data_IF_980019224476
#
_entry.id   IF_980019224476
#
_cell.length_a   1.000
_cell.length_b   1.000
_cell.length_c   1.000
_cell.angle_alpha   90.00
_cell.angle_beta   90.00
_cell.angle_gamma   90.00
#
_symmetry.space_group_name_H-M   'P 1'
#
loop_
_entity.id
_entity.type
_entity.pdbx_description
1 polymer ?
#
# COMPACT_ATOMS: atom_id res chain seq x y z
N UNK A 1 11.06 -43.64 -16.84
CA UNK A 1 9.51 -43.56 -15.16
C UNK A 1 9.55 -41.81 -14.94
N UNK A 2 8.25 -41.29 -14.82
CA UNK A 2 8.00 -39.81 -15.15
C UNK A 2 8.56 -39.84 -13.37
N UNK A 3 9.44 -39.27 -13.29
CA UNK A 3 9.85 -38.89 -12.19
C UNK A 3 9.10 -37.61 -11.20
N UNK A 4 8.31 -38.03 -10.54
CA UNK A 4 7.38 -36.71 -9.65
C UNK A 4 8.19 -35.73 -8.65
N UNK A 5 8.93 -34.83 -9.61
CA UNK A 5 10.10 -33.81 -8.64
C UNK A 5 9.28 -33.45 -7.87
N UNK A 6 8.75 -33.55 -6.28
CA UNK A 6 8.24 -32.84 -5.45
C UNK A 6 8.89 -31.59 -5.47
N UNK A 7 8.80 -30.44 -5.99
CA UNK A 7 9.85 -28.88 -5.83
C UNK A 7 8.98 -28.46 -4.93
N UNK A 8 9.64 -27.30 -4.58
CA UNK A 8 9.19 -26.27 -3.36
C UNK A 8 7.89 -25.37 -4.57
N UNK A 9 8.61 -25.29 -5.57
CA UNK A 9 7.59 -24.64 -6.52
C UNK A 9 6.13 -25.16 -6.15
N UNK A 10 5.95 -26.36 -6.91
CA UNK A 10 5.08 -27.72 -7.33
C UNK A 10 4.07 -27.41 -6.21
N UNK A 11 4.72 -28.09 -4.60
CA UNK A 11 3.92 -27.67 -3.16
C UNK A 11 3.14 -26.12 -3.36
N UNK A 12 4.12 -25.16 -3.70
CA UNK A 12 3.63 -23.83 -3.32
C UNK A 12 2.20 -23.53 -4.09
N UNK A 13 2.61 -23.78 -5.37
CA UNK A 13 1.44 -23.63 -6.57
C UNK A 13 0.38 -24.99 -5.87
N UNK A 14 0.46 -26.16 -5.79
CA UNK A 14 -0.93 -26.41 -5.08
C UNK A 14 -1.28 -26.11 -3.69
N UNK A 15 -0.56 -25.63 -2.94
CA UNK A 15 -1.26 -25.23 -1.56
C UNK A 15 -2.34 -23.82 -1.60
N UNK A 16 -1.28 -22.87 -2.27
CA UNK A 16 -2.27 -21.25 -2.99
C UNK A 16 -3.62 -21.66 -3.74
N UNK A 17 -3.29 -22.65 -5.01
CA UNK A 17 -4.27 -22.75 -5.85
C UNK A 17 -5.38 -23.88 -5.11
N UNK A 18 -4.72 -24.59 -4.51
CA UNK A 18 -5.87 -25.21 -3.27
C UNK A 18 -6.81 -23.98 -2.55
N UNK A 19 -6.56 -23.62 -1.76
CA UNK A 19 -6.39 -22.39 -0.65
C UNK A 19 -7.72 -21.93 -1.40
N UNK A 20 -7.02 -20.90 -2.59
CA UNK A 20 -7.75 -19.94 -3.41
C UNK A 20 -9.38 -20.56 -3.90
N UNK A 21 -9.47 -21.61 -4.67
CA UNK A 21 -10.07 -22.39 -4.92
C UNK A 21 -11.29 -22.97 -4.52
N UNK A 22 -10.63 -23.57 -2.80
CA UNK A 22 -11.69 -24.05 -2.03
C UNK A 22 -12.32 -22.66 -0.84
N UNK A 23 -11.42 -21.63 -1.10
CA UNK A 23 -11.87 -20.44 0.25
C UNK A 23 -12.46 -19.70 -1.10
N UNK A 24 -12.47 -19.73 -2.59
CA UNK A 24 -13.32 -18.87 -2.97
C UNK A 24 -14.95 -19.37 -3.48
N UNK A 25 -15.11 -20.59 -3.11
CA UNK A 25 -16.19 -21.32 -2.82
C UNK A 25 -16.83 -20.88 -1.67
N UNK A 26 -16.23 -20.99 -0.44
CA UNK A 26 -16.80 -20.62 0.65
C UNK A 26 -16.46 -19.16 1.10
N UNK A 27 -15.87 -18.20 0.89
CA UNK A 27 -15.86 -16.63 0.92
C UNK A 27 -16.99 -15.99 1.15
N UNK A 28 -17.68 -16.09 -0.24
CA UNK A 28 -19.01 -15.40 0.24
C UNK A 28 -20.10 -15.93 1.43
N UNK A 29 -20.00 -17.31 1.68
CA UNK A 29 -20.80 -17.79 2.61
C UNK A 29 -20.07 -16.73 4.30
N UNK A 30 -18.75 -16.82 4.39
CA UNK A 30 -18.05 -16.21 5.41
C UNK A 30 -18.50 -15.00 5.66
N UNK A 31 -18.30 -14.59 4.21
CA UNK A 31 -18.40 -12.87 4.19
C UNK A 31 -19.89 -12.61 5.07
N UNK A 32 -21.14 -13.26 3.99
CA UNK A 32 -22.77 -12.95 4.57
C UNK A 32 -22.94 -13.68 5.71
N UNK A 33 -22.44 -14.67 6.21
CA UNK A 33 -23.03 -15.38 7.70
C UNK A 33 -22.09 -14.97 8.71
N UNK A 34 -20.73 -14.69 8.81
CA UNK A 34 -20.04 -14.51 9.53
C UNK A 34 -19.22 -13.14 9.78
N UNK A 35 -19.57 -12.51 9.19
CA UNK A 35 -18.95 -11.24 8.56
C UNK A 35 -17.36 -10.95 9.02
N UNK A 36 -16.54 -12.43 8.54
CA UNK A 36 -15.57 -12.33 8.32
C UNK A 36 -14.47 -11.88 7.44
N UNK A 37 -13.70 -11.02 7.41
CA UNK A 37 -13.00 -10.42 6.29
C UNK A 37 -12.37 -11.69 5.70
N UNK A 38 -12.35 -10.96 4.34
CA UNK A 38 -11.61 -12.57 3.17
C UNK A 38 -9.98 -11.51 3.10
N UNK A 39 -9.59 -10.63 3.73
CA UNK A 39 -8.24 -10.85 4.26
C UNK A 39 -7.83 -11.18 5.70
N UNK A 40 -8.58 -10.93 6.30
CA UNK A 40 -8.17 -12.27 7.80
C UNK A 40 -8.21 -13.21 7.43
N UNK A 41 -8.95 -14.01 6.87
CA UNK A 41 -8.45 -15.70 6.61
C UNK A 41 -8.07 -15.67 5.86
N UNK A 42 -7.13 -15.16 4.78
CA UNK A 42 -5.92 -15.21 3.65
C UNK A 42 -4.73 -15.24 4.82
N UNK A 43 -4.78 -13.98 5.65
CA UNK A 43 -3.75 -13.80 6.58
C UNK A 43 -3.23 -15.01 7.47
N UNK A 44 -4.14 -16.08 8.12
CA UNK A 44 -4.03 -16.76 8.79
C UNK A 44 -4.02 -18.03 7.74
N UNK A 45 -4.36 -17.89 7.14
CA UNK A 45 -3.36 -19.20 6.17
C UNK A 45 -2.52 -19.37 5.47
N UNK A 46 -2.07 -17.85 5.27
CA UNK A 46 -0.55 -17.55 4.95
C UNK A 46 0.51 -18.01 6.43
N UNK A 47 0.07 -17.95 7.56
CA UNK A 47 0.66 -18.19 9.04
C UNK A 47 0.56 -20.06 8.83
N UNK A 48 -0.32 -20.07 8.50
CA UNK A 48 -0.67 -21.75 8.80
C UNK A 48 0.33 -22.45 7.89
N UNK A 49 0.45 -21.65 6.69
CA UNK A 49 1.37 -22.23 5.28
C UNK A 49 2.77 -21.91 5.82
N UNK A 50 3.21 -21.06 6.84
CA UNK A 50 4.40 -20.37 7.05
C UNK A 50 5.41 -21.78 7.53
N UNK A 51 6.93 -21.59 6.88
CA UNK A 51 7.88 -22.27 7.46
C UNK A 51 7.63 -22.56 9.04
N UNK A 52 7.06 -21.34 9.93
CA UNK A 52 7.08 -21.58 11.46
C UNK A 52 6.18 -22.70 11.81
N UNK A 53 4.43 -22.70 10.76
CA UNK A 53 3.57 -23.80 11.44
C UNK A 53 3.76 -25.33 10.57
N UNK A 54 3.20 -25.18 9.43
CA UNK A 54 3.20 -26.62 8.56
C UNK A 54 4.16 -26.79 7.58
N UNK A 55 5.23 -25.52 7.35
CA UNK A 55 6.57 -25.89 6.34
C UNK A 55 5.54 -25.97 4.76
N UNK A 56 4.73 -25.49 4.38
CA UNK A 56 4.34 -25.94 3.17
C UNK A 56 5.09 -24.91 1.79
N UNK A 57 5.02 -23.84 2.48
CA UNK A 57 5.47 -23.00 1.48
C UNK A 57 7.19 -22.24 2.19
N UNK A 58 8.00 -21.97 1.41
CA UNK A 58 9.34 -22.05 1.95
C UNK A 58 9.66 -20.31 0.99
N UNK A 59 9.47 -19.32 1.59
CA UNK A 59 9.82 -18.17 0.68
C UNK A 59 11.40 -18.01 0.48
N UNK A 60 12.06 -18.44 1.93
CA UNK A 60 13.70 -18.47 1.99
C UNK A 60 14.49 -18.93 0.08
N UNK A 61 13.79 -20.21 -0.13
CA UNK A 61 14.12 -20.97 -1.35
C UNK A 61 13.63 -20.36 -2.48
N UNK A 62 13.10 -19.19 -2.83
CA UNK A 62 12.62 -18.77 -3.44
C UNK A 62 13.58 -17.34 -3.69
N UNK A 63 13.80 -17.15 -2.91
CA UNK A 63 14.75 -15.86 -2.31
C UNK A 63 16.73 -16.37 -2.78
N UNK A 64 16.56 -17.55 -3.34
CA UNK A 64 17.69 -18.27 -3.04
C UNK A 64 18.68 -17.96 -1.79
N UNK A 65 18.00 -18.40 -0.58
CA UNK A 65 18.76 -18.71 1.12
C UNK A 65 18.72 -17.07 1.36
N UNK A 66 18.61 -15.56 0.47
CA UNK A 66 19.33 -14.55 1.13
C UNK A 66 18.16 -13.62 1.31
N UNK A 67 17.91 -13.34 2.68
CA UNK A 67 17.34 -12.62 3.73
C UNK A 67 16.64 -11.11 2.90
N UNK A 68 18.19 -10.28 2.10
CA UNK A 68 17.77 -9.39 1.73
C UNK A 68 16.85 -9.77 0.37
N UNK A 69 17.03 -10.70 -0.57
CA UNK A 69 16.38 -10.78 -1.56
C UNK A 69 15.09 -10.92 -1.65
N UNK A 70 14.30 -11.80 -0.46
CA UNK A 70 13.22 -11.73 0.11
C UNK A 70 12.77 -10.74 0.46
N UNK A 71 13.34 -9.44 1.22
CA UNK A 71 12.85 -8.39 1.45
C UNK A 71 12.61 -7.91 0.21
N UNK A 72 13.63 -7.57 -1.00
CA UNK A 72 13.46 -7.22 -2.19
C UNK A 72 11.81 -7.54 -3.18
N UNK A 73 12.07 -8.90 -2.94
CA UNK A 73 10.74 -9.44 -3.23
C UNK A 73 9.42 -9.15 -3.08
N UNK A 74 9.28 -9.32 -1.52
CA UNK A 74 7.97 -8.88 -0.98
C UNK A 74 7.87 -7.22 -1.04
N UNK A 75 8.93 -6.20 -1.15
CA UNK A 75 8.62 -5.29 -1.25
C UNK A 75 7.99 -4.53 -2.83
N UNK A 76 8.42 -5.06 -3.66
CA UNK A 76 7.94 -5.32 -5.56
C UNK A 76 6.84 -6.19 -5.47
N UNK A 77 6.66 -6.90 -4.64
CA UNK A 77 5.50 -7.66 -4.63
C UNK A 77 3.92 -6.78 -4.01
N UNK A 78 4.21 -6.42 -2.73
CA UNK A 78 3.36 -5.88 -2.02
C UNK A 78 3.29 -4.32 -2.89
N UNK A 79 4.06 -3.74 -3.50
CA UNK A 79 3.87 -2.16 -4.57
C UNK A 79 3.09 -2.78 -5.50
N UNK A 80 3.06 -3.74 -6.34
CA UNK A 80 2.30 -4.32 -7.09
C UNK A 80 1.07 -4.61 -6.59
N UNK A 81 1.08 -5.30 -5.81
CA UNK A 81 -0.33 -5.31 -5.20
C UNK A 81 -1.26 -4.17 -4.73
N UNK A 82 -0.64 -2.81 -4.06
CA UNK A 82 -1.08 -1.83 -3.69
C UNK A 82 -1.56 -1.01 -5.12
N UNK A 83 -0.56 -0.72 -5.93
CA UNK A 83 -0.84 0.16 -6.92
C UNK A 83 -2.30 -1.05 -7.92
N UNK A 84 -2.31 -2.07 -8.09
CA UNK A 84 -3.55 -2.45 -8.50
C UNK A 84 -4.73 -2.13 -7.65
N UNK A 85 -5.08 -2.24 -6.35
CA UNK A 85 -6.14 -1.81 -5.00
C UNK A 85 -6.28 0.01 -5.54
N UNK A 86 -5.36 0.31 -5.34
CA UNK A 86 -5.34 1.72 -6.12
C UNK A 86 -6.23 2.48 -6.94
N UNK A 87 -5.98 1.64 -7.89
CA UNK A 87 -6.66 1.82 -9.69
C UNK A 87 -8.06 1.71 -9.09
N UNK A 88 -8.28 0.11 -8.76
CA UNK A 88 -9.13 -0.30 -8.39
C UNK A 88 -10.34 0.08 -7.70
N UNK A 89 -9.70 0.82 -6.86
CA UNK A 89 -10.71 1.92 -5.92
C UNK A 89 -11.28 3.55 -6.97
N UNK A 90 -10.14 3.73 -7.27
CA UNK A 90 -10.50 4.83 -8.09
C UNK A 90 -11.51 5.06 -8.97
N UNK A 91 -11.23 3.73 -10.18
CA UNK A 91 -12.35 3.53 -11.06
C UNK A 91 -13.58 2.83 -10.19
N UNK A 92 -14.06 2.79 -9.20
CA UNK A 92 -15.59 2.57 -8.33
C UNK A 92 -15.82 3.90 -7.91
N UNK A 93 -14.96 4.84 -7.67
CA UNK A 93 -16.15 6.23 -7.47
C UNK A 93 -16.45 7.11 -8.47
N UNK A 94 -18.26 7.50 -8.27
CA UNK A 94 -18.66 8.31 -9.21
C UNK A 94 -17.99 9.65 -9.59
N UNK A 95 -18.24 9.90 -10.95
CA UNK A 95 -17.91 11.20 -11.49
C UNK A 95 -17.45 12.20 -10.24
N UNK A 96 -16.62 13.14 -9.93
CA UNK A 96 -16.61 14.29 -9.76
C UNK A 96 -17.00 14.32 -8.16
N UNK A 97 -16.87 12.80 -7.60
CA UNK A 97 -17.23 12.50 -6.51
C UNK A 97 -16.08 13.22 -5.16
N UNK A 98 -14.89 13.17 -5.41
CA UNK A 98 -14.15 14.20 -4.64
C UNK A 98 -13.93 15.24 -4.48
N UNK A 99 -14.81 16.16 -5.53
CA UNK A 99 -14.86 17.70 -6.32
C UNK A 99 -16.17 17.74 -5.00
N UNK A 100 -17.29 17.02 -4.84
CA UNK A 100 -18.81 17.27 -4.46
C UNK A 100 -17.96 17.11 -2.62
N UNK A 101 -17.40 15.85 -2.43
CA UNK A 101 -17.44 15.56 -1.15
C UNK A 101 -16.09 16.21 -0.21
N UNK A 102 -15.28 16.86 -0.74
CA UNK A 102 -13.84 17.40 -0.29
C UNK A 102 -13.79 17.64 0.91
N UNK A 103 -14.90 18.53 1.87
CA UNK A 103 -15.14 19.08 3.07
C UNK A 103 -14.81 17.86 3.51
N UNK A 104 -15.82 17.07 3.64
CA UNK A 104 -16.12 15.04 4.47
C UNK A 104 -14.87 14.94 4.45
N UNK A 105 -14.44 14.82 3.19
CA UNK A 105 -13.02 13.93 3.28
C UNK A 105 -11.69 15.25 3.62
N UNK A 106 -11.84 16.33 3.67
CA UNK A 106 -10.94 17.25 4.35
C UNK A 106 -10.70 16.67 6.21
N UNK A 107 -11.83 16.46 6.26
CA UNK A 107 -12.30 16.66 7.76
C UNK A 107 -11.93 15.07 8.20
N UNK A 108 -11.93 14.27 7.44
CA UNK A 108 -10.98 12.58 7.84
C UNK A 108 -9.89 12.40 7.64
N UNK A 109 -9.66 13.27 6.50
CA UNK A 109 -7.91 12.94 6.39
C UNK A 109 -7.07 13.33 6.72
N UNK A 110 -7.75 15.01 7.15
CA UNK A 110 -7.20 15.94 8.30
C UNK A 110 -6.91 15.38 9.94
N UNK A 111 -7.92 16.52 10.19
CA UNK A 111 -8.43 16.28 11.23
C UNK A 111 -8.26 14.98 12.32
N UNK A 112 -9.04 13.72 11.40
CA UNK A 112 -9.63 12.50 11.37
C UNK A 112 -8.18 12.01 11.62
N UNK A 113 -7.33 11.53 10.63
CA UNK A 113 -6.45 10.67 10.54
C UNK A 113 -5.51 10.92 11.49
N UNK A 114 -4.97 12.29 11.92
CA UNK A 114 -4.26 13.04 12.66
C UNK A 114 -4.37 12.47 14.44
N UNK A 115 -5.96 12.45 14.87
CA UNK A 115 -6.01 12.18 15.85
C UNK A 115 -5.80 10.50 16.20
N UNK A 116 -6.32 10.04 14.81
CA UNK A 116 -6.06 8.11 15.04
C UNK A 116 -4.76 7.74 15.14
N UNK A 117 -3.46 8.73 14.03
CA UNK A 117 -2.13 8.50 14.52
C UNK A 117 -1.74 9.24 15.84
N UNK A 118 -2.11 10.23 16.21
CA UNK A 118 -1.76 10.63 17.87
C UNK A 118 -2.15 9.50 18.93
N UNK A 119 -3.48 8.62 18.89
CA UNK A 119 -4.22 7.76 19.45
C UNK A 119 -3.00 6.37 19.47
N UNK A 120 -3.20 6.16 18.13
CA UNK A 120 -2.17 4.54 18.13
C UNK A 120 -0.98 4.56 18.68
N UNK A 121 -0.16 6.06 18.35
CA UNK A 121 0.85 6.05 18.87
C UNK A 121 1.15 6.04 20.54
N UNK A 122 0.17 7.15 21.02
CA UNK A 122 -0.31 6.79 22.27
C UNK A 122 -0.04 5.22 23.10
N UNK A 123 -1.54 4.24 22.13
CA UNK A 123 -1.41 3.59 22.95
C UNK A 123 -0.38 2.74 22.58
N UNK A 124 0.24 2.50 21.44
CA UNK A 124 1.80 1.87 21.77
C UNK A 124 2.56 2.37 22.33
N UNK A 125 2.53 3.53 22.87
CA UNK A 125 3.69 4.30 23.93
C UNK A 125 3.56 3.38 25.77
N UNK A 126 2.02 3.26 25.65
CA UNK A 126 1.51 2.78 26.79
C UNK A 126 2.03 1.17 27.12
N UNK A 127 1.66 0.63 25.45
CA UNK A 127 2.23 -1.11 26.29
C UNK A 127 3.42 -1.22 25.55
N UNK A 128 4.40 -0.51 25.25
CA UNK A 128 6.12 -1.04 24.66
C UNK A 128 6.60 -0.10 25.53
N UNK A 129 7.56 -0.44 26.84
CA UNK A 129 8.38 0.66 26.94
C UNK A 129 9.57 0.63 26.42
N UNK A 130 10.19 1.50 26.79
CA UNK A 130 12.04 1.50 26.42
C UNK A 130 11.99 2.23 25.00
N UNK A 131 10.55 2.51 24.00
CA UNK A 131 11.05 2.71 22.55
C UNK A 131 10.90 4.98 23.00
N UNK A 132 11.68 5.32 22.19
CA UNK A 132 11.44 6.50 21.96
C UNK A 132 10.32 6.86 21.27
N UNK A 133 8.98 8.23 21.80
CA UNK A 133 8.01 8.46 21.39
C UNK A 133 8.19 8.92 19.85
N UNK A 134 9.31 9.47 19.02
CA UNK A 134 9.38 9.52 18.00
C UNK A 134 9.67 8.59 17.17
N UNK A 135 9.71 6.98 17.92
CA UNK A 135 9.87 5.81 17.05
C UNK A 135 8.31 5.47 17.06
N UNK A 136 7.86 5.72 17.75
CA UNK A 136 6.14 5.46 18.52
C UNK A 136 5.21 6.22 17.23
N UNK A 137 5.73 7.24 17.19
CA UNK A 137 4.55 7.87 15.84
C UNK A 137 5.00 7.35 14.81
N UNK A 138 6.14 6.40 14.06
CA UNK A 138 6.37 6.35 13.11
C UNK A 138 5.76 5.07 13.04
N UNK A 139 5.67 4.07 13.89
CA UNK A 139 5.12 2.83 13.99
C UNK A 139 3.39 3.43 13.89
N UNK A 140 2.63 4.29 14.88
CA UNK A 140 1.50 5.04 14.46
C UNK A 140 1.39 5.09 13.31
N UNK A 141 2.19 5.69 12.75
CA UNK A 141 1.88 6.23 10.93
C UNK A 141 1.50 5.03 10.31
N UNK A 142 2.29 3.87 9.99
CA UNK A 142 2.26 2.46 9.41
C UNK A 142 0.63 1.73 9.95
N UNK A 143 0.24 1.98 11.11
CA UNK A 143 -0.75 1.61 11.48
C UNK A 143 -2.18 2.41 11.34
N UNK A 144 -1.89 3.88 11.04
CA UNK A 144 -2.85 4.55 10.80
C UNK A 144 -3.78 4.55 9.07
N UNK A 145 -3.35 3.99 8.44
CA UNK A 145 -4.27 4.58 6.89
C UNK A 145 -5.21 3.00 7.04
N UNK A 146 -5.87 2.90 6.09
CA UNK A 146 -7.07 2.47 6.44
C UNK A 146 -7.11 0.98 5.13
N UNK A 147 -6.93 -0.18 5.06
CA UNK A 147 -6.79 -0.71 3.67
C UNK A 147 -7.99 -0.72 2.88
N UNK A 148 -8.00 -0.34 2.18
CA UNK A 148 -9.40 -0.60 1.13
C UNK A 148 -9.97 -2.14 0.85
N UNK A 149 -8.92 -3.15 0.94
CA UNK A 149 -9.58 -4.29 0.97
C UNK A 149 -10.62 -4.44 1.84
N UNK A 150 -10.39 -4.36 3.13
CA UNK A 150 -11.18 -4.31 4.50
C UNK A 150 -12.50 -3.24 4.37
N UNK A 151 -12.31 -2.25 3.93
CA UNK A 151 -12.95 -0.94 3.75
C UNK A 151 -13.99 -1.51 2.74
N UNK A 152 -13.57 -2.07 1.52
CA UNK A 152 -14.51 -2.92 0.85
C UNK A 152 -15.60 -4.10 1.20
N UNK A 153 -14.75 -4.64 2.23
CA UNK A 153 -15.81 -6.04 2.83
C UNK A 153 -16.86 -5.69 3.25
N UNK A 154 -16.29 -4.45 3.94
CA UNK A 154 -17.51 -3.98 5.22
C UNK A 154 -18.87 -3.58 4.10
N UNK A 155 -18.21 -2.48 2.80
CA UNK A 155 -19.30 -1.95 2.60
C UNK A 155 -20.03 -2.33 1.08
N UNK A 156 -19.70 -3.32 0.96
CA UNK A 156 -20.06 -4.30 -0.48
C UNK A 156 -20.65 -5.40 0.21
N UNK A 157 -21.83 -6.07 -0.25
CA UNK A 157 -22.58 -6.96 0.00
C UNK A 157 -23.82 -7.01 0.85
N UNK A 158 -25.34 -8.06 -0.07
CA UNK A 158 -26.27 -7.72 0.00
C UNK A 158 -26.68 -6.83 1.40
N UNK A 159 -25.67 -7.26 2.79
CA UNK A 159 -25.62 -6.71 4.02
C UNK A 159 -25.80 -4.94 3.98
N UNK A 160 -24.46 -4.86 3.38
CA UNK A 160 -24.22 -3.33 3.39
C UNK A 160 -25.16 -2.93 2.73
N UNK A 161 -25.41 -2.71 1.40
CA UNK A 161 -26.76 -2.55 0.68
C UNK A 161 -28.08 -2.36 0.87
N UNK A 162 -28.61 -3.33 2.26
CA UNK A 162 -29.74 -2.97 2.90
C UNK A 162 -29.39 -2.16 4.41
N UNK A 163 -28.32 -2.13 4.61
CA UNK A 163 -28.29 -1.67 6.16
C UNK A 163 -27.39 -0.36 6.36
N UNK A 164 -26.39 -0.08 4.94
CA UNK A 164 -25.61 1.17 5.03
C UNK A 164 -26.06 2.25 3.75
N UNK A 165 -26.37 3.37 4.39
CA UNK A 165 -26.57 4.54 3.24
C UNK A 165 -25.52 4.57 2.22
N UNK A 166 -26.21 4.69 0.57
CA UNK A 166 -24.90 4.72 -0.58
C UNK A 166 -23.48 5.62 -0.14
N UNK A 167 -24.28 6.88 0.22
CA UNK A 167 -23.49 8.14 0.53
C UNK A 167 -22.48 7.34 1.30
N UNK A 168 -22.31 6.61 2.75
CA UNK A 168 -21.72 6.27 3.53
C UNK A 168 -20.50 5.48 2.88
N UNK A 169 -21.15 4.76 2.19
CA UNK A 169 -20.68 3.20 1.31
C UNK A 169 -19.36 4.18 0.34
N UNK A 170 -19.58 5.35 -0.06
CA UNK A 170 -19.20 5.94 -1.44
C UNK A 170 -17.58 6.44 -0.47
N UNK A 171 -18.21 7.41 0.68
CA UNK A 171 -17.21 7.93 1.28
C UNK A 171 -16.27 7.47 2.14
N UNK A 172 -16.41 6.07 2.83
CA UNK A 172 -15.75 5.11 3.14
C UNK A 172 -14.48 4.55 2.25
N UNK A 173 -15.08 4.34 1.12
CA UNK A 173 -14.13 3.80 -0.19
C UNK A 173 -13.41 4.86 -0.74
N UNK A 174 -13.75 6.22 -0.81
CA UNK A 174 -13.15 7.53 -1.13
C UNK A 174 -12.20 8.08 -0.31
N UNK A 175 -12.10 7.56 1.01
CA UNK A 175 -11.72 8.06 2.55
C UNK A 175 -10.27 7.33 2.11
N UNK A 176 -10.57 5.74 2.20
CA UNK A 176 -9.66 4.78 2.30
C UNK A 176 -8.54 4.48 1.07
N UNK A 177 -9.38 4.83 0.03
CA UNK A 177 -8.23 4.89 -1.45
C UNK A 177 -7.45 6.49 -1.65
N UNK A 178 -7.94 7.05 -0.34
CA UNK A 178 -6.91 8.72 -0.01
C UNK A 178 -5.98 8.20 0.68
N UNK A 179 -6.40 8.06 2.06
CA UNK A 179 -5.17 8.19 2.96
C UNK A 179 -4.29 7.23 3.14
N UNK A 180 -4.30 6.23 2.20
CA UNK A 180 -3.29 5.22 1.94
C UNK A 180 -1.74 6.48 1.63
N UNK A 181 -2.11 7.12 0.12
CA UNK A 181 -1.61 7.99 -0.28
C UNK A 181 -0.51 9.20 0.95
N UNK A 182 -1.81 9.92 1.88
CA UNK A 182 -1.63 10.75 2.66
C UNK A 182 -1.02 9.52 4.35
N UNK A 183 -0.84 8.47 4.16
CA UNK A 183 -0.24 8.17 5.42
C UNK A 183 1.08 8.35 5.28
N UNK A 184 1.44 8.65 4.10
CA UNK A 184 3.07 9.27 4.01
C UNK A 184 3.52 10.42 4.37
N UNK A 185 2.77 11.54 4.78
CA UNK A 185 3.43 12.93 5.41
C UNK A 185 3.28 12.47 7.22
N UNK A 186 2.52 11.91 7.33
CA UNK A 186 2.80 11.49 8.67
C UNK A 186 4.07 10.44 9.06
N UNK A 187 4.31 9.46 8.36
CA UNK A 187 5.64 8.74 8.37
C UNK A 187 6.86 9.11 8.66
N UNK A 188 6.72 10.51 7.47
CA UNK A 188 8.01 10.89 7.06
C UNK A 188 7.95 12.00 8.05
N UNK A 189 6.92 12.44 8.37
CA UNK A 189 7.66 13.56 9.91
C UNK A 189 8.16 12.97 11.04
N UNK A 190 7.68 11.62 11.59
CA UNK A 190 8.85 11.20 12.34
C UNK A 190 9.98 10.41 11.58
N UNK A 191 9.79 10.16 10.59
CA UNK A 191 11.44 9.84 10.34
C UNK A 191 11.98 11.22 10.21
N UNK A 192 12.04 12.07 9.98
CA UNK A 192 12.57 13.26 9.98
C UNK A 192 12.85 13.57 10.71
N UNK A 193 11.82 13.44 11.95
CA UNK A 193 11.87 13.75 13.28
C UNK A 193 12.93 12.81 13.91
N UNK A 194 12.95 11.69 13.75
CA UNK A 194 14.15 10.68 14.37
C UNK A 194 15.29 10.78 13.45
N UNK A 195 15.34 11.69 12.48
CA UNK A 195 16.46 11.53 11.50
C UNK A 195 17.50 12.73 11.98
N UNK A 196 16.90 13.74 12.45
CA UNK A 196 17.66 15.23 13.34
C UNK A 196 17.56 15.62 14.25
N UNK A 197 16.63 14.66 15.28
CA UNK A 197 16.51 15.61 16.47
C UNK A 197 16.74 14.17 17.43
N UNK A 198 17.13 12.84 16.98
CA UNK A 198 17.01 11.49 18.16
C UNK A 198 18.34 11.65 18.60
N UNK A 199 18.16 11.45 19.94
CA UNK A 199 19.35 11.05 21.36
C UNK A 199 19.82 9.94 20.71
N UNK A 200 19.79 9.35 19.68
CA UNK A 200 20.20 7.73 19.71
C UNK A 200 21.51 7.45 18.72
N UNK A 201 22.49 8.63 18.20
CA UNK A 201 23.70 8.69 17.64
C UNK A 201 23.24 8.62 16.00
N UNK A 202 22.32 8.74 15.34
CA UNK A 202 21.57 8.73 14.24
C UNK A 202 21.43 10.22 13.74
N UNK A 203 22.02 10.92 15.06
CA UNK A 203 21.43 12.61 14.76
C UNK A 203 22.03 13.71 14.01
N UNK A 204 21.29 13.99 12.75
CA UNK A 204 22.40 14.76 12.07
C UNK A 204 22.19 15.98 12.43
N UNK A 205 23.16 17.30 12.43
CA UNK A 205 23.44 18.45 12.65
C UNK A 205 21.88 19.15 12.09
N UNK A 206 21.01 19.85 12.56
CA UNK A 206 20.12 20.23 11.71
C UNK A 206 18.85 20.63 12.69
N UNK A 207 18.41 19.68 13.84
CA UNK A 207 17.31 20.00 14.41
C UNK A 207 15.56 19.80 14.08
N UNK A 208 15.17 20.07 14.76
CA UNK A 208 13.64 20.29 14.10
C UNK A 208 13.11 21.30 13.07
N UNK A 209 13.79 22.31 12.73
CA UNK A 209 13.73 23.32 11.80
C UNK A 209 14.01 22.84 10.37
N UNK A 210 15.23 21.62 10.54
CA UNK A 210 15.47 21.27 9.31
C UNK A 210 14.60 20.15 8.68
N UNK A 211 14.07 19.21 9.93
CA UNK A 211 13.43 18.46 9.89
C UNK A 211 11.72 18.70 9.25
N UNK A 212 11.22 20.20 9.64
CA UNK A 212 10.14 20.36 8.86
C UNK A 212 10.44 20.70 7.83
N UNK A 213 11.81 21.41 7.17
CA UNK A 213 11.83 22.34 6.23
C UNK A 213 12.33 21.16 4.98
N UNK A 214 12.69 19.93 5.51
CA UNK A 214 12.63 18.43 4.32
C UNK A 214 11.28 17.61 4.58
N UNK A 215 10.47 17.90 5.59
CA UNK A 215 9.04 17.17 5.40
C UNK A 215 7.96 18.06 4.74
N UNK A 216 7.99 19.63 4.44
CA UNK A 216 7.49 20.34 3.42
C UNK A 216 8.01 20.53 2.07
N UNK A 217 9.25 20.47 2.21
CA UNK A 217 10.04 20.72 0.57
C UNK A 217 9.54 19.24 0.30
N UNK A 218 10.22 18.12 0.62
CA UNK A 218 10.80 17.40 -0.04
C UNK A 218 8.77 15.91 0.16
N UNK A 219 8.80 16.27 1.48
CA UNK A 219 7.10 14.95 1.27
C UNK A 219 6.03 15.93 0.61
N UNK A 220 5.45 16.93 0.67
CA UNK A 220 4.53 17.65 0.46
C UNK A 220 4.69 18.39 -1.09
N UNK A 221 5.87 19.02 -1.15
CA UNK A 221 5.76 19.95 -2.31
C UNK A 221 6.63 19.02 -3.35
N UNK A 222 7.28 18.49 -3.02
CA UNK A 222 7.90 17.08 -4.36
C UNK A 222 7.00 15.89 -4.36
N UNK A 223 7.01 15.19 -3.26
CA UNK A 223 6.38 13.61 -3.17
C UNK A 223 4.82 13.88 -3.93
N UNK A 224 4.09 14.31 -2.54
CA UNK A 224 2.94 14.52 -2.64
C UNK A 224 2.41 15.37 -3.76
N UNK A 225 2.92 16.21 -4.46
CA UNK A 225 2.12 17.71 -5.28
C UNK A 225 2.55 16.66 -6.86
N UNK A 226 3.52 16.25 -7.06
CA UNK A 226 4.32 15.54 -8.05
C UNK A 226 3.49 14.57 -8.10
N UNK A 227 3.53 13.64 -7.49
CA UNK A 227 2.15 12.46 -7.41
C UNK A 227 1.04 12.84 -7.63
N UNK A 228 0.06 13.72 -7.30
CA UNK A 228 -0.83 14.25 -7.39
C UNK A 228 -0.90 14.64 -9.26
N UNK A 229 -0.34 15.54 -9.34
CA UNK A 229 -0.40 16.34 -10.96
C UNK A 229 -0.31 15.22 -12.10
N UNK A 230 1.03 14.10 -11.51
CA UNK A 230 1.35 12.95 -12.57
C UNK A 230 0.24 11.95 -12.42
N UNK A 231 -0.28 11.57 -11.52
CA UNK A 231 -1.31 11.02 -11.50
C UNK A 231 -2.59 11.10 -11.96
N UNK A 232 -3.13 12.78 -12.26
CA UNK A 232 -3.96 13.45 -12.43
C UNK A 232 -3.94 13.30 -13.91
N UNK A 233 -2.78 13.31 -14.52
CA UNK A 233 -2.44 13.22 -16.29
C UNK A 233 -2.33 11.92 -16.70
N UNK A 234 -1.80 11.29 -16.11
CA UNK A 234 -2.28 9.75 -16.42
C UNK A 234 -3.16 9.15 -16.48
N UNK A 235 -4.05 9.61 -15.63
CA UNK A 235 -5.34 9.27 -15.50
C UNK A 235 -6.35 9.83 -16.22
N UNK A 236 -6.42 10.75 -17.02
CA UNK A 236 -6.75 11.83 -17.90
C UNK A 236 -6.67 11.41 -19.02
N UNK A 237 -5.23 10.87 -19.37
CA UNK A 237 -4.70 10.13 -21.06
C UNK A 237 -5.74 8.90 -21.06
N UNK A 238 -5.70 7.63 -19.91
CA UNK A 238 -6.26 6.73 -19.82
C UNK A 238 -7.59 6.53 -20.00
N UNK A 239 -7.89 7.71 -19.10
CA UNK A 239 -9.89 7.51 -19.21
C UNK A 239 -10.16 8.33 -21.01
N UNK A 240 -9.10 9.13 -21.66
CA UNK A 240 -9.68 9.58 -22.49
C UNK A 240 -9.63 8.58 -23.44
N UNK A 241 -8.08 7.45 -23.92
CA UNK A 241 -8.21 6.67 -24.60
C UNK A 241 -9.01 5.56 -24.22
N UNK A 242 -9.40 5.21 -23.22
CA UNK A 242 -10.44 3.89 -23.05
C UNK A 242 -11.61 4.09 -23.65
N UNK A 243 -12.63 5.78 -23.17
CA UNK A 243 -13.51 6.27 -24.01
C UNK A 243 -13.21 6.51 -25.28
N UNK A 244 -12.18 6.51 -26.06
CA UNK A 244 -12.43 6.49 -27.46
C UNK A 244 -12.71 5.02 -27.92
N UNK A 245 -11.62 4.00 -27.28
CA UNK A 245 -12.27 2.68 -27.22
C UNK A 245 -13.31 2.33 -27.38
N UNK A 246 -13.90 2.68 -26.38
CA UNK A 246 -15.05 2.07 -26.12
C UNK A 246 -16.52 2.56 -27.21
N UNK A 247 -16.43 3.83 -27.78
CA UNK A 247 -16.90 4.40 -28.68
C UNK A 247 -16.96 3.66 -29.89
N UNK A 248 -15.65 3.46 -30.23
CA UNK A 248 -15.31 1.89 -31.72
C UNK A 248 -15.65 0.45 -31.12
N UNK A 249 -16.43 0.28 -29.64
CA UNK A 249 -16.14 -1.05 -29.69
C UNK A 249 -15.26 -1.83 -29.77
N UNK A 250 -14.37 -1.63 -28.95
CA UNK A 250 -12.81 -2.25 -29.16
C UNK A 250 -12.64 -2.66 -27.89
N UNK A 251 -13.12 -2.50 -26.83
CA UNK A 251 -12.89 -2.92 -25.50
C UNK A 251 -14.33 -3.24 -25.00
N UNK A 252 -14.38 -4.74 -24.48
CA UNK A 252 -14.94 -5.33 -23.83
C UNK A 252 -14.94 -5.50 -22.00
N UNK A 253 -16.02 -5.86 -20.94
CA UNK A 253 -15.55 -6.16 -20.14
C UNK A 253 -14.53 -6.55 -19.06
N UNK A 254 -13.94 -7.49 -20.01
CA UNK A 254 -12.41 -8.50 -19.85
C UNK A 254 -11.25 -7.52 -20.44
N UNK A 255 -11.25 -6.61 -21.03
CA UNK A 255 -10.50 -6.26 -21.51
C UNK A 255 -10.69 -4.87 -20.72
N UNK A 256 -11.64 -4.47 -20.22
CA UNK A 256 -11.68 -2.87 -18.78
C UNK A 256 -10.76 -3.73 -17.46
N UNK A 257 -10.88 -4.91 -17.20
CA UNK A 257 -10.29 -5.15 -15.64
C UNK A 257 -8.46 -5.46 -16.25
N UNK A 258 -8.34 -5.99 -17.23
CA UNK A 258 -6.83 -6.03 -18.08
C UNK A 258 -6.44 -4.87 -17.98
N UNK A 259 -7.32 -3.44 -18.56
CA UNK A 259 -7.09 -2.32 -18.45
C UNK A 259 -6.13 -1.38 -17.18
N UNK A 260 -7.18 -1.65 -16.30
CA UNK A 260 -6.87 -1.60 -14.95
C UNK A 260 -5.78 -1.75 -14.24
N UNK A 261 -5.87 -3.09 -14.72
CA UNK A 261 -4.58 -3.75 -13.98
C UNK A 261 -3.14 -3.24 -14.67
N UNK A 262 -2.94 -3.61 -16.05
CA UNK A 262 -1.68 -3.29 -16.77
C UNK A 262 -1.55 -1.66 -16.25
N UNK A 263 -2.56 -0.07 -15.83
CA UNK A 263 -2.73 0.83 -15.98
C UNK A 263 -1.91 1.23 -14.08
N UNK A 264 -2.12 0.25 -13.82
CA UNK A 264 -1.79 0.46 -12.48
C UNK A 264 0.23 -0.24 -12.54
N UNK A 265 -0.12 -1.43 -13.19
CA UNK A 265 1.68 -1.57 -13.92
C UNK A 265 2.33 -0.47 -14.22
N UNK A 266 1.69 -0.33 -15.26
CA UNK A 266 2.48 1.23 -15.90
C UNK A 266 2.91 2.46 -15.05
N UNK A 267 1.62 2.92 -13.80
CA UNK A 267 1.64 3.88 -13.20
C UNK A 267 2.80 3.73 -11.74
N UNK A 268 3.42 2.36 -11.65
CA UNK A 268 3.90 1.73 -10.58
C UNK A 268 5.73 1.80 -10.90
N UNK A 269 5.92 1.40 -12.24
CA UNK A 269 6.85 1.14 -13.58
C UNK A 269 7.53 2.49 -13.45
N UNK A 270 6.56 3.72 -14.32
CA UNK A 270 7.08 4.76 -14.74
C UNK A 270 7.20 6.16 -13.45
N UNK A 271 6.73 5.94 -12.70
CA UNK A 271 6.98 6.54 -11.60
C UNK A 271 8.54 6.42 -11.09
N UNK A 272 9.15 4.92 -10.82
CA UNK A 272 10.05 4.86 -10.31
C UNK A 272 10.92 5.07 -11.50
N UNK A 273 10.68 5.02 -12.81
CA UNK A 273 11.65 5.69 -14.13
C UNK A 273 12.12 6.73 -13.59
N UNK A 274 10.60 7.88 -13.15
CA UNK A 274 10.99 8.99 -13.17
C UNK A 274 11.92 9.64 -12.54
N UNK A 275 11.87 8.97 -10.99
CA UNK A 275 12.98 8.93 -9.61
C UNK A 275 14.20 9.00 -10.50
N UNK A 276 14.65 7.98 -11.30
CA UNK A 276 15.95 8.13 -11.85
C UNK A 276 16.44 8.75 -12.91
N UNK A 277 15.36 9.92 -13.60
CA UNK A 277 15.70 10.90 -14.26
C UNK A 277 15.83 12.35 -13.84
N UNK A 278 15.15 12.70 -12.63
CA UNK A 278 15.12 13.69 -11.95
C UNK A 278 16.81 13.83 -11.31
N UNK A 279 17.22 14.56 -11.38
CA UNK A 279 19.08 14.90 -10.56
C UNK A 279 19.11 15.16 -9.29
N UNK A 280 17.56 15.33 -8.41
CA UNK A 280 17.52 15.12 -6.85
C UNK A 280 16.91 14.41 -6.10
N UNK A 281 17.51 12.97 -6.54
CA UNK A 281 17.43 11.70 -6.49
C UNK A 281 18.50 11.44 -5.24
N UNK A 282 19.41 12.34 -5.22
CA UNK A 282 20.64 12.55 -4.09
C UNK A 282 20.14 12.11 -2.60
N UNK A 283 19.27 13.37 -2.29
CA UNK A 283 18.50 13.19 -1.17
C UNK A 283 17.26 12.20 -0.48
N UNK A 284 16.92 11.37 -1.18
CA UNK A 284 16.24 10.68 -0.92
C UNK A 284 16.57 9.46 -0.32
N UNK A 285 16.33 9.65 1.01
CA UNK A 285 17.82 8.68 1.70
C UNK A 285 16.85 7.19 2.28
N UNK A 286 15.61 6.87 2.01
CA UNK A 286 14.41 5.68 1.50
C UNK A 286 14.92 5.19 0.18
N UNK A 287 15.46 6.11 -0.79
CA UNK A 287 16.28 5.13 -1.78
C UNK A 287 17.15 4.39 -1.26
N UNK A 288 17.99 5.24 -0.33
CA UNK A 288 19.78 4.49 -0.38
C UNK A 288 19.43 3.60 0.46
N UNK A 289 18.11 3.70 1.97
CA UNK A 289 17.95 2.51 2.78
C UNK A 289 17.49 1.17 2.56
N UNK A 290 16.59 1.68 2.05
CA UNK A 290 15.78 0.28 1.46
C UNK A 290 16.16 -0.14 0.08
N UNK A 291 17.38 0.79 -1.03
CA UNK A 291 17.82 0.04 -1.68
C UNK A 291 19.63 0.18 -1.54
N UNK A 292 19.69 -0.81 -0.62
CA UNK A 292 21.61 -0.77 -0.33
C UNK A 292 22.33 -0.23 -1.56
N UNK A 293 22.97 0.79 -1.15
CA UNK A 293 23.97 0.89 -2.17
C UNK A 293 25.22 0.08 -2.15
N UNK A 294 25.04 -0.98 -3.21
CA UNK A 294 25.76 -1.76 -3.47
C UNK A 294 27.41 -0.68 -3.81
N UNK A 295 28.04 0.14 -3.04
CA UNK A 295 29.35 0.52 -3.10
C UNK A 295 30.30 -0.03 -2.14
N UNK A 296 30.68 -1.14 -2.66
CA UNK A 296 31.60 -1.98 -1.77
C UNK A 296 32.23 -2.81 -3.22
N UNK A 297 33.24 -1.45 -3.59
CA UNK A 297 34.11 -1.47 -4.59
C UNK A 297 34.91 -0.25 -5.00
N UNK A 298 35.52 -0.10 -4.37
CA UNK A 298 36.61 0.66 -4.09
C UNK A 298 37.83 0.97 -2.96
N UNK A 299 38.56 -0.22 -2.46
CA UNK A 299 39.43 0.45 -1.40
C UNK A 299 40.45 0.43 -2.37
N UNK A 300 41.25 1.59 -2.46
CA UNK A 300 42.76 1.29 -2.55
C UNK A 300 44.00 0.19 -2.61
#
# INVERSE_FOLDING_TARGET
MPTLAITNFNITCATLGGFITLFGLVSYLLKERYYLSEALISLIAGVIFSPHATNFIKPLDFALGSQENLDSITLYFTRLVLGVQLVLAGVQLPRKYLQHEWKSLALLLGPGMTAMWLSSSLIVWGMVPNLSFLHLLAIGACVTPTDPVLSNSIVKGKFADKHIPKDLQKIIIAESGANDGLGYPFLFLALYLVKYTGNGGAGQPGGAILAMGDWFGETWGYTILLSVVYGAAVGWIAKELLHRAEQKKFVDRESFLVFAITLALFITGSTYLSECFLPFSDRCLICKTCFGSNDSGRVP
#
